data_IF_752491358988
#
_entry.id   IF_752491358988
#
_cell.length_a   1.000
_cell.length_b   1.000
_cell.length_c   1.000
_cell.angle_alpha   90.00
_cell.angle_beta   90.00
_cell.angle_gamma   90.00
#
_symmetry.space_group_name_H-M   'P 1'
#
loop_
_entity.id
_entity.type
_entity.pdbx_description
1 polymer ?
#
# COMPACT_ATOMS: atom_id res chain seq x y z
N UNK A 1 48.40 23.54 8.41
CA UNK A 1 48.08 22.10 9.56
C UNK A 1 47.10 22.39 10.02
N UNK A 2 45.69 22.17 9.61
CA UNK A 2 44.34 21.60 10.26
C UNK A 2 43.75 20.59 10.08
N UNK A 3 44.01 19.67 10.89
CA UNK A 3 43.36 18.19 10.24
C UNK A 3 41.91 18.35 11.13
N UNK A 4 40.65 18.74 10.01
CA UNK A 4 39.03 18.12 10.28
C UNK A 4 39.16 17.04 10.28
N UNK A 5 39.10 15.75 11.32
CA UNK A 5 38.70 15.18 10.95
C UNK A 5 37.55 14.28 11.36
N UNK A 6 37.00 14.68 10.38
CA UNK A 6 35.05 14.20 9.49
C UNK A 6 35.18 12.41 9.70
N UNK A 7 35.10 12.04 11.36
CA UNK A 7 35.32 10.67 11.91
C UNK A 7 33.45 10.39 11.09
N UNK A 8 33.34 10.19 10.79
CA UNK A 8 31.89 9.77 9.68
C UNK A 8 32.12 7.78 9.77
N UNK A 9 31.77 7.82 11.33
CA UNK A 9 31.85 6.27 11.44
C UNK A 9 30.63 5.90 10.46
N UNK A 10 30.62 5.38 9.48
CA UNK A 10 30.45 4.49 8.00
C UNK A 10 30.20 2.96 9.51
N UNK A 11 29.22 2.66 10.03
CA UNK A 11 28.78 1.51 10.61
C UNK A 11 27.41 1.07 9.79
N UNK A 12 27.84 0.57 8.29
CA UNK A 12 26.98 -0.30 7.72
C UNK A 12 26.64 -1.33 8.63
N UNK A 13 25.39 -1.21 9.04
CA UNK A 13 25.29 -2.14 10.04
C UNK A 13 25.48 -3.67 9.25
N UNK A 14 25.66 -4.88 10.07
CA UNK A 14 26.01 -6.40 9.81
C UNK A 14 24.85 -6.82 8.89
N UNK A 15 25.10 -7.48 8.13
CA UNK A 15 24.54 -8.21 7.06
C UNK A 15 22.89 -8.60 7.20
N UNK A 16 21.87 -7.99 6.42
CA UNK A 16 20.43 -8.25 6.88
C UNK A 16 20.53 -9.82 6.34
N UNK A 17 21.44 -10.26 5.55
CA UNK A 17 20.98 -11.99 5.06
C UNK A 17 20.50 -12.81 6.22
N UNK A 18 21.06 -12.45 7.16
CA UNK A 18 20.29 -13.67 8.35
C UNK A 18 19.53 -13.24 9.52
N UNK A 19 19.00 -12.17 9.35
CA UNK A 19 17.58 -11.33 10.08
C UNK A 19 16.14 -12.15 9.89
N UNK A 20 15.60 -12.74 10.64
CA UNK A 20 14.11 -13.12 10.76
C UNK A 20 13.30 -11.88 10.07
N UNK A 21 12.48 -11.77 9.55
CA UNK A 21 11.18 -10.56 9.10
C UNK A 21 10.90 -9.67 9.89
N UNK A 22 10.50 -10.23 11.08
CA UNK A 22 9.99 -9.93 12.53
C UNK A 22 11.19 -8.80 13.23
N UNK A 23 12.66 -9.39 13.22
CA UNK A 23 13.98 -8.80 13.48
C UNK A 23 14.16 -7.53 12.51
N UNK A 24 13.90 -7.41 11.06
CA UNK A 24 13.89 -6.38 10.50
C UNK A 24 12.56 -5.45 10.47
N UNK A 25 11.45 -5.69 10.92
CA UNK A 25 10.26 -4.77 11.44
C UNK A 25 10.68 -4.59 12.04
N UNK A 26 11.22 -5.08 13.34
CA UNK A 26 11.29 -4.15 14.93
C UNK A 26 12.61 -3.56 14.87
N UNK A 27 13.95 -3.70 14.05
CA UNK A 27 14.31 -2.62 13.37
C UNK A 27 14.52 -1.75 13.25
N UNK A 28 13.59 -1.62 12.03
CA UNK A 28 12.55 -0.33 11.34
C UNK A 28 11.83 0.27 12.29
N UNK A 29 11.05 -0.36 13.06
CA UNK A 29 9.68 0.28 13.75
C UNK A 29 9.72 0.36 15.50
N UNK A 30 10.88 -0.15 15.78
CA UNK A 30 10.97 -0.85 17.23
C UNK A 30 9.92 -1.84 17.79
N UNK A 31 10.01 -2.42 18.86
CA UNK A 31 9.08 -3.35 19.54
C UNK A 31 7.73 -2.91 19.74
N UNK A 32 7.29 -1.64 19.87
CA UNK A 32 6.06 -0.37 20.36
C UNK A 32 5.79 -0.71 19.13
N UNK A 33 5.88 -0.23 18.09
CA UNK A 33 6.07 0.16 16.40
C UNK A 33 5.51 -0.90 15.83
N UNK A 34 6.09 -2.17 16.06
CA UNK A 34 5.84 -3.09 15.80
C UNK A 34 3.74 -3.80 16.11
N UNK A 35 4.29 -3.77 17.96
CA UNK A 35 2.55 -3.93 18.08
C UNK A 35 1.55 -3.49 17.59
N UNK A 36 2.00 -1.89 17.41
CA UNK A 36 0.46 -0.95 16.95
C UNK A 36 0.16 -1.59 15.60
N UNK A 37 1.50 -2.03 14.50
CA UNK A 37 1.67 -2.34 13.35
C UNK A 37 0.63 -3.56 13.53
N UNK A 38 0.75 -4.81 13.90
CA UNK A 38 -0.33 -6.11 14.06
C UNK A 38 -1.71 -5.64 15.21
N UNK A 39 -1.77 -4.87 15.89
CA UNK A 39 -3.39 -4.31 16.52
C UNK A 39 -3.97 -3.63 15.36
N UNK A 40 -3.09 -3.23 14.24
CA UNK A 40 -3.79 -2.04 13.27
C UNK A 40 -4.43 -3.54 12.08
N UNK A 41 -3.79 -4.26 12.24
CA UNK A 41 -3.67 -5.29 10.69
C UNK A 41 -4.75 -6.21 11.62
N UNK A 42 -4.98 -6.74 12.65
CA UNK A 42 -5.93 -7.18 13.29
C UNK A 42 -7.47 -6.57 13.66
N UNK A 43 -7.07 -5.21 13.89
CA UNK A 43 -8.53 -4.74 13.71
C UNK A 43 -9.20 -4.31 12.13
N UNK A 44 -8.18 -4.66 11.10
CA UNK A 44 -8.70 -4.26 10.21
C UNK A 44 -9.56 -5.94 9.68
N UNK A 45 -9.24 -7.05 9.97
CA UNK A 45 -9.87 -8.22 9.98
C UNK A 45 -11.27 -7.98 10.54
N UNK A 46 -11.76 -7.30 11.33
CA UNK A 46 -12.81 -7.28 12.33
C UNK A 46 -13.75 -5.95 11.37
N UNK A 47 -13.51 -5.64 10.39
CA UNK A 47 -14.13 -4.64 9.64
C UNK A 47 -15.21 -5.39 8.58
N UNK A 48 -16.21 -4.87 8.26
CA UNK A 48 -17.76 -5.74 8.02
C UNK A 48 -16.90 -5.97 6.13
N UNK A 49 -16.78 -5.11 5.38
CA UNK A 49 -15.92 -4.94 3.95
C UNK A 49 -14.61 -5.57 3.86
N UNK A 50 -13.97 -6.46 4.83
CA UNK A 50 -13.01 -7.31 5.23
C UNK A 50 -13.36 -8.89 4.06
N UNK A 51 -12.43 -9.07 3.89
CA UNK A 51 -12.57 -10.54 2.60
C UNK A 51 -11.08 -11.02 2.76
N UNK A 52 -10.94 -12.39 2.54
CA UNK A 52 -9.79 -12.84 2.13
C UNK A 52 -9.08 -13.01 0.97
N UNK A 53 -7.95 -12.64 0.29
CA UNK A 53 -7.73 -12.37 -0.97
C UNK A 53 -7.75 -11.04 -1.58
N UNK A 54 -8.28 -10.05 -0.07
CA UNK A 54 -8.75 -8.46 -1.03
C UNK A 54 -7.73 -7.95 -0.57
N UNK A 55 -7.31 -6.52 -1.42
CA UNK A 55 -6.30 -5.82 -0.78
C UNK A 55 -6.21 -5.18 0.72
N UNK A 56 -7.29 -5.06 1.30
CA UNK A 56 -7.75 -5.24 3.17
C UNK A 56 -6.69 -3.71 3.57
N UNK A 57 -6.15 -2.83 2.46
CA UNK A 57 -5.32 -1.80 3.61
C UNK A 57 -6.11 -1.31 5.21
N UNK A 58 -5.27 -1.57 6.00
CA UNK A 58 -5.51 -0.49 7.22
C UNK A 58 -5.49 0.78 7.23
N UNK A 59 -4.36 1.44 6.62
CA UNK A 59 -4.15 2.69 6.25
C UNK A 59 -3.79 3.12 5.11
N UNK A 60 -3.99 4.51 5.01
CA UNK A 60 -4.06 5.23 3.41
C UNK A 60 -2.37 5.76 3.28
N UNK A 61 -1.75 5.47 1.88
CA UNK A 61 -0.45 5.59 1.76
C UNK A 61 -0.09 6.96 1.93
N UNK A 62 -1.49 7.46 1.41
CA UNK A 62 -1.33 9.08 1.09
C UNK A 62 -1.74 9.83 2.24
N UNK A 63 -2.21 9.94 3.29
CA UNK A 63 -2.84 10.40 3.77
C UNK A 63 -2.96 9.95 5.69
N UNK A 64 -2.38 8.94 5.94
CA UNK A 64 -2.19 7.87 6.84
C UNK A 64 -3.55 7.88 8.17
N UNK A 65 -4.70 7.97 6.76
CA UNK A 65 -6.12 7.69 7.63
C UNK A 65 -5.92 5.97 7.49
N UNK A 66 -6.88 5.47 8.79
CA UNK A 66 -7.19 4.25 9.16
C UNK A 66 -8.69 3.98 8.30
N UNK A 67 -9.15 4.71 7.16
CA UNK A 67 -10.56 4.14 6.82
C UNK A 67 -10.03 4.28 5.18
N UNK A 68 -9.69 3.03 5.03
CA UNK A 68 -9.76 2.74 3.59
C UNK A 68 -10.61 1.27 2.78
N UNK A 69 -11.97 1.41 3.06
CA UNK A 69 -12.75 0.08 2.75
C UNK A 69 -12.73 -0.11 1.71
N UNK A 70 -12.85 -1.70 1.52
CA UNK A 70 -13.10 -2.43 0.02
C UNK A 70 -14.46 -2.07 -0.21
N UNK A 71 -14.26 -1.27 -2.10
CA UNK A 71 -15.38 -1.32 -2.25
C UNK A 71 -15.43 -1.62 -3.83
N UNK A 72 -16.42 -1.50 -4.46
CA UNK A 72 -16.83 -2.01 -5.64
C UNK A 72 -16.57 -0.18 -6.43
N UNK A 73 -15.27 -0.19 -7.64
CA UNK A 73 -14.91 1.10 -7.69
C UNK A 73 -15.01 1.16 -9.95
N UNK A 74 -15.72 2.17 -10.24
CA UNK A 74 -16.22 2.40 -11.37
C UNK A 74 -14.69 2.83 -12.14
N UNK A 75 -14.74 2.46 -13.01
CA UNK A 75 -13.34 2.64 -13.82
C UNK A 75 -14.34 2.71 -15.48
N UNK A 76 -14.01 4.58 -15.54
CA UNK A 76 -14.74 4.77 -16.96
C UNK A 76 -13.73 4.13 -17.74
N UNK A 77 -14.03 3.53 -19.05
CA UNK A 77 -13.60 3.25 -20.19
C UNK A 77 -13.80 4.20 -21.24
N UNK A 78 -12.83 5.51 -21.87
CA UNK A 78 -13.37 6.67 -22.85
C UNK A 78 -12.87 5.89 -24.06
N UNK A 79 -13.60 5.78 -25.17
CA UNK A 79 -13.14 5.21 -26.42
C UNK A 79 -13.41 6.65 -27.09
N UNK A 80 -12.06 6.95 -27.52
CA UNK A 80 -12.21 8.65 -28.33
C UNK A 80 -13.48 9.54 -28.89
N UNK A 81 -13.97 10.07 -27.47
CA UNK A 81 -14.87 11.28 -27.18
C UNK A 81 -16.16 10.33 -27.02
N UNK A 82 -16.12 9.06 -27.11
CA UNK A 82 -17.85 8.40 -26.31
C UNK A 82 -17.42 7.56 -24.76
N UNK A 83 -18.01 7.64 -23.99
CA UNK A 83 -18.27 7.37 -22.71
C UNK A 83 -19.20 6.17 -22.99
N UNK A 84 -17.96 4.81 -23.73
CA UNK A 84 -19.62 3.64 -23.74
C UNK A 84 -19.46 2.62 -23.01
N UNK A 85 -18.53 2.78 -21.89
CA UNK A 85 -18.64 2.12 -20.93
C UNK A 85 -17.45 1.87 -19.47
N UNK A 86 -18.70 1.78 -18.33
CA UNK A 86 -17.58 1.41 -16.94
C UNK A 86 -17.66 -0.23 -16.42
N UNK A 87 -16.49 -0.24 -15.98
CA UNK A 87 -16.09 -1.45 -15.46
C UNK A 87 -16.59 -1.05 -14.24
N UNK A 88 -16.80 -2.31 -13.22
CA UNK A 88 -16.91 -2.55 -11.47
C UNK A 88 -15.28 -3.09 -11.34
N UNK A 89 -14.79 -2.23 -10.43
CA UNK A 89 -13.76 -3.46 -9.77
C UNK A 89 -13.39 -3.46 -8.68
N UNK A 90 -13.37 -4.49 -7.73
CA UNK A 90 -12.93 -4.19 -6.40
C UNK A 90 -11.34 -3.79 -5.72
N UNK A 91 -11.42 -2.95 -5.02
CA UNK A 91 -10.33 -2.10 -4.78
C UNK A 91 -10.67 -1.42 -2.95
N UNK A 92 -9.73 -0.76 -2.17
CA UNK A 92 -9.39 -0.09 -1.50
C UNK A 92 -9.80 1.37 -1.88
N UNK A 93 -10.50 2.19 -1.53
CA UNK A 93 -10.36 3.68 -1.55
C UNK A 93 -10.69 4.17 0.13
N UNK A 94 -10.22 5.32 -0.03
CA UNK A 94 -9.64 6.03 1.22
C UNK A 94 -10.97 6.93 1.36
N UNK A 95 -11.42 7.00 2.28
CA UNK A 95 -12.87 7.79 2.74
C UNK A 95 -12.42 9.57 3.14
N UNK A 96 -11.13 9.62 3.33
CA UNK A 96 -10.33 10.84 4.01
C UNK A 96 -10.16 11.60 2.37
N UNK A 97 -8.92 10.91 1.93
CA UNK A 97 -8.63 11.73 0.57
C UNK A 97 -9.24 10.99 -0.63
N UNK A 98 -9.92 10.57 -0.93
CA UNK A 98 -10.49 9.70 -1.83
C UNK A 98 -9.62 9.02 -3.09
N UNK A 99 -8.22 9.03 -2.70
CA UNK A 99 -7.76 7.91 -2.83
C UNK A 99 -7.54 6.41 -3.66
N UNK A 100 -7.79 5.65 -4.78
CA UNK A 100 -8.09 4.58 -5.28
C UNK A 100 -6.93 3.46 -4.81
N UNK A 101 -7.05 2.39 -4.63
CA UNK A 101 -6.07 1.31 -4.60
C UNK A 101 -6.51 -0.16 -5.07
N UNK A 102 -5.88 -0.35 -6.05
CA UNK A 102 -6.03 -2.04 -6.63
C UNK A 102 -4.77 -2.75 -6.44
N UNK A 103 -5.28 -4.33 -6.43
CA UNK A 103 -4.34 -5.41 -6.41
C UNK A 103 -3.58 -5.17 -7.80
N UNK A 104 -2.49 -5.76 -7.52
CA UNK A 104 -1.43 -5.83 -9.04
C UNK A 104 -2.08 -6.34 -10.57
N UNK A 105 -3.32 -7.67 -10.36
CA UNK A 105 -3.60 -8.38 -11.27
C UNK A 105 -4.83 -7.35 -11.76
N UNK A 106 -5.51 -6.88 -11.45
CA UNK A 106 -6.89 -5.91 -11.43
C UNK A 106 -5.88 -3.99 -12.31
N UNK A 107 -4.94 -3.94 -11.44
CA UNK A 107 -4.09 -2.97 -12.39
C UNK A 107 -3.51 -3.92 -13.80
N UNK A 108 -2.53 -4.61 -13.38
CA UNK A 108 -2.49 -5.39 -14.89
C UNK A 108 -3.56 -5.50 -16.64
N UNK A 109 -5.20 -5.52 -15.64
CA UNK A 109 -6.05 -5.68 -16.23
C UNK A 109 -6.44 -4.26 -16.91
N UNK A 110 -6.68 -3.29 -15.91
CA UNK A 110 -6.60 -1.90 -16.41
C UNK A 110 -5.75 -1.38 -17.26
N UNK A 111 -4.27 -1.87 -17.41
CA UNK A 111 -3.08 -1.98 -18.50
C UNK A 111 -3.58 -2.12 -19.91
N UNK A 112 -4.05 -3.36 -19.72
CA UNK A 112 -4.37 -4.23 -21.14
C UNK A 112 -5.88 -4.09 -21.93
N UNK A 113 -6.70 -3.38 -21.11
CA UNK A 113 -7.88 -2.68 -21.72
C UNK A 113 -7.30 -1.23 -22.33
N UNK A 114 -6.45 -0.42 -21.47
CA UNK A 114 -5.81 0.47 -22.07
C UNK A 114 -5.11 0.73 -23.63
N UNK A 115 -4.60 -0.55 -23.51
CA UNK A 115 -3.69 -0.27 -24.60
C UNK A 115 -4.86 -0.90 -25.69
N UNK A 116 -5.89 -1.33 -25.64
CA UNK A 116 -7.20 -1.79 -26.87
C UNK A 116 -7.87 -1.03 -27.15
N UNK A 117 -7.74 0.66 -26.37
CA UNK A 117 -8.57 1.43 -26.62
C UNK A 117 -7.66 2.52 -27.31
N UNK A 118 -6.61 2.27 -26.95
CA UNK A 118 -5.45 3.68 -27.90
C UNK A 118 -5.31 2.93 -29.18
#
# INVERSE_FOLDING_TARGET
MNKNNDNRNNNIPESFESKSLEELWELLLGKDGLEVQKAKYEARKLKPDYREGELNLYECPMCGSDDVPNVDIDFDLNMNNDRIKSIKMRGGKCSRCGETFYDSKVTDLIRKIKKLLD
#
